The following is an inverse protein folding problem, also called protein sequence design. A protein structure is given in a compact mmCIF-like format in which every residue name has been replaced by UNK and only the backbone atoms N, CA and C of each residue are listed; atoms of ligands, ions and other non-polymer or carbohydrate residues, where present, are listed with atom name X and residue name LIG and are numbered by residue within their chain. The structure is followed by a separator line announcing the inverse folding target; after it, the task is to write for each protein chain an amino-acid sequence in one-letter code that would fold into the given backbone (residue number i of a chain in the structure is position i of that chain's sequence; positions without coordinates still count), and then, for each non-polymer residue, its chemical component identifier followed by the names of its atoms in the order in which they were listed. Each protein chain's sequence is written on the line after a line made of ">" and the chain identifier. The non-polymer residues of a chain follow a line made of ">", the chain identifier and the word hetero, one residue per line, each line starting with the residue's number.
data_IF_488614040637
#
_entry.id   IF_488614040637
#
_cell.length_a   1.000
_cell.length_b   1.000
_cell.length_c   1.000
_cell.angle_alpha   90.00
_cell.angle_beta   90.00
_cell.angle_gamma   90.00
#
_symmetry.space_group_name_H-M   'P 1'
#
loop_
_entity.id
_entity.type
_entity.pdbx_description
1 polymer ?
#
# COMPACT_ATOMS: atom_id res chain seq x y z
N UNK A 1 6.12 21.37 13.77
CA UNK A 1 6.57 21.27 12.56
C UNK A 1 5.97 20.07 11.77
N UNK A 2 5.15 19.83 10.54
CA UNK A 2 4.54 18.50 10.02
C UNK A 2 6.14 17.64 10.09
N UNK A 3 5.73 16.16 10.93
CA UNK A 3 7.09 15.37 10.36
C UNK A 3 7.28 14.78 8.71
N UNK A 4 8.49 15.28 8.11
CA UNK A 4 8.44 14.70 6.73
C UNK A 4 8.34 13.90 6.27
N UNK A 5 7.77 13.17 5.35
CA UNK A 5 7.81 11.56 4.69
C UNK A 5 8.01 11.29 3.34
N UNK A 6 8.53 10.29 3.58
CA UNK A 6 9.00 9.23 2.46
C UNK A 6 7.61 8.68 2.01
N UNK A 7 6.67 8.64 0.76
CA UNK A 7 5.55 8.05 0.45
C UNK A 7 6.18 6.83 -0.98
N UNK A 8 5.90 5.66 -0.02
CA UNK A 8 6.53 4.23 -1.05
C UNK A 8 5.77 3.40 -1.81
N UNK A 9 5.89 3.05 -2.60
CA UNK A 9 5.05 2.01 -3.45
C UNK A 9 5.76 1.42 -4.45
N UNK A 10 5.00 -0.18 -4.33
CA UNK A 10 5.57 -0.99 -5.11
C UNK A 10 4.66 -1.28 -6.60
N UNK A 11 4.83 -1.21 -7.75
CA UNK A 11 3.80 -1.43 -9.06
C UNK A 11 4.85 -2.47 -9.82
N UNK A 12 4.08 -3.23 -10.34
CA UNK A 12 4.58 -3.73 -11.82
C UNK A 12 3.22 -3.91 -12.84
N UNK A 13 3.20 -2.99 -13.10
CA UNK A 13 1.82 -2.20 -14.39
C UNK A 13 1.21 -1.49 -13.08
N UNK A 14 -0.76 -1.29 -13.99
CA UNK A 14 -2.09 -0.74 -13.15
C UNK A 14 -1.35 0.73 -13.48
N UNK A 15 -1.20 1.23 -14.25
CA UNK A 15 -1.34 2.66 -14.80
C UNK A 15 -2.29 3.48 -14.57
N UNK A 16 -3.28 3.57 -14.32
CA UNK A 16 -4.13 4.11 -14.19
C UNK A 16 -4.60 4.33 -12.47
N UNK A 17 -4.06 3.23 -11.70
CA UNK A 17 -3.59 3.26 -10.41
C UNK A 17 -3.05 3.95 -9.88
N UNK A 18 -1.53 3.61 -10.50
CA UNK A 18 -0.43 4.70 -10.13
C UNK A 18 -0.16 5.59 -10.21
N UNK A 19 -0.99 6.34 -10.90
CA UNK A 19 -1.36 7.78 -11.55
C UNK A 19 -2.03 8.11 -10.59
N UNK A 20 -3.20 7.61 -10.06
CA UNK A 20 -4.29 8.32 -9.25
C UNK A 20 -3.43 8.70 -8.12
N UNK A 21 -2.76 7.20 -7.55
CA UNK A 21 -2.04 7.42 -6.05
C UNK A 21 -1.45 8.41 -6.33
N UNK A 22 -0.10 8.48 -7.48
CA UNK A 22 0.43 9.42 -7.11
C UNK A 22 0.28 11.43 -7.13
N UNK A 23 -1.01 11.40 -8.08
CA UNK A 23 -2.20 12.13 -7.75
C UNK A 23 -2.67 12.54 -6.63
N UNK A 24 -3.34 12.18 -6.31
CA UNK A 24 -3.78 12.20 -4.73
C UNK A 24 -2.87 12.09 -3.58
N UNK A 25 -1.87 11.36 -3.78
CA UNK A 25 -0.65 11.81 -2.82
C UNK A 25 -0.44 13.98 -2.81
N UNK A 26 -0.28 14.01 -4.07
CA UNK A 26 0.08 15.58 -4.09
C UNK A 26 -0.81 16.22 -3.87
N UNK A 27 -2.18 15.51 -4.11
CA UNK A 27 -3.49 16.74 -3.51
C UNK A 27 -4.06 16.78 -1.75
N UNK A 28 -3.31 15.54 -1.33
CA UNK A 28 -3.69 15.60 0.21
C UNK A 28 -2.62 15.32 0.79
N UNK A 29 -1.12 15.76 0.71
CA UNK A 29 -0.15 15.86 1.78
C UNK A 29 0.17 17.03 1.84
N UNK A 30 -0.89 17.95 1.37
CA UNK A 30 -0.78 19.51 2.39
C UNK A 30 0.52 20.00 2.12
N UNK A 31 0.97 20.99 3.28
CA UNK A 31 2.43 21.52 3.09
C UNK A 31 3.53 20.95 3.77
N UNK A 32 3.13 19.22 3.82
CA UNK A 32 4.48 18.81 4.71
C UNK A 32 5.93 18.33 3.39
N UNK A 33 6.63 18.55 4.29
CA UNK A 33 7.73 18.13 3.12
C UNK A 33 7.94 16.77 2.81
N UNK A 34 7.92 16.23 1.78
CA UNK A 34 7.99 14.58 1.24
C UNK A 34 8.37 14.41 -0.33
N UNK A 35 8.13 13.20 -0.45
CA UNK A 35 9.07 12.54 -1.77
C UNK A 35 8.40 11.55 -2.16
N UNK A 36 7.77 11.63 -3.15
CA UNK A 36 7.13 9.81 -3.77
C UNK A 36 8.32 8.95 -4.57
N UNK A 37 8.62 7.78 -3.88
CA UNK A 37 9.41 6.79 -4.26
C UNK A 37 8.70 5.57 -5.17
N UNK A 38 8.85 5.60 -6.28
CA UNK A 38 7.86 4.23 -7.18
C UNK A 38 8.93 3.14 -7.50
N UNK A 39 8.65 1.81 -6.83
CA UNK A 39 9.63 0.82 -7.26
C UNK A 39 9.35 -0.08 -8.35
N UNK A 40 9.56 0.49 -9.64
CA UNK A 40 8.95 -0.20 -10.75
C UNK A 40 9.54 -1.87 -10.90
N UNK A 41 9.07 -2.64 -11.06
CA UNK A 41 9.08 -4.62 -10.99
C UNK A 41 9.52 -4.65 -12.61
N UNK A 42 9.26 -3.65 -13.36
CA UNK A 42 8.71 -3.91 -14.64
C UNK A 42 7.24 -4.20 -15.32
N UNK A 43 6.90 -2.68 -15.20
CA UNK A 43 5.61 -2.16 -15.73
C UNK A 43 5.78 -2.18 -17.52
N UNK A 44 4.88 -2.78 -17.84
CA UNK A 44 4.58 -2.63 -19.60
C UNK A 44 3.47 -1.98 -20.31
N UNK A 45 3.04 -1.37 -19.43
CA UNK A 45 1.65 -0.12 -19.74
C UNK A 45 1.23 0.72 -19.68
N UNK A 46 2.50 1.41 -20.14
CA UNK A 46 2.45 2.81 -19.96
C UNK A 46 2.83 3.25 -18.56
N UNK A 47 2.86 2.77 -17.51
CA UNK A 47 3.42 3.24 -16.19
C UNK A 47 4.33 3.91 -16.04
N UNK A 48 5.97 3.22 -16.60
CA UNK A 48 7.45 3.36 -16.58
C UNK A 48 7.47 4.50 -17.06
N UNK A 49 6.97 4.88 -18.48
CA UNK A 49 6.68 5.96 -18.84
C UNK A 49 6.30 7.46 -18.59
N UNK A 50 5.18 7.45 -18.17
CA UNK A 50 4.58 8.34 -17.62
C UNK A 50 5.54 8.69 -16.33
N UNK A 51 5.76 7.79 -15.35
CA UNK A 51 6.83 7.62 -14.26
C UNK A 51 8.06 8.70 -14.43
N UNK A 52 8.86 8.39 -15.47
CA UNK A 52 9.95 8.96 -15.95
C UNK A 52 9.52 10.76 -16.36
N UNK A 53 8.37 10.59 -16.77
CA UNK A 53 8.08 12.30 -16.68
C UNK A 53 7.39 13.09 -15.50
N UNK A 54 7.31 12.32 -14.46
CA UNK A 54 6.98 12.92 -13.16
C UNK A 54 8.15 13.79 -12.50
N UNK A 55 8.56 14.90 -12.15
CA UNK A 55 9.81 15.85 -11.62
C UNK A 55 10.24 14.75 -10.00
N UNK A 56 9.28 14.86 -9.43
CA UNK A 56 8.97 14.83 -7.81
C UNK A 56 9.25 13.54 -7.43
N UNK A 57 8.99 12.39 -8.48
CA UNK A 57 9.02 11.30 -8.19
C UNK A 57 9.93 10.63 -8.47
N UNK A 58 11.06 9.57 -7.66
CA UNK A 58 11.77 9.31 -7.04
C UNK A 58 11.36 7.62 -8.14
N UNK A 59 11.93 7.49 -9.31
CA UNK A 59 11.73 6.24 -10.00
C UNK A 59 12.91 5.23 -9.84
N UNK A 60 12.86 3.82 -8.84
CA UNK A 60 13.93 3.19 -8.59
C UNK A 60 13.19 1.21 -9.42
N UNK A 61 14.24 1.55 -10.55
CA UNK A 61 13.86 0.01 -11.42
C UNK A 61 14.51 -1.25 -10.88
N UNK A 62 13.75 -1.95 -10.67
CA UNK A 62 13.91 -3.22 -9.29
C UNK A 62 13.77 -4.36 -10.62
N UNK A 63 14.61 -4.77 -11.80
CA UNK A 63 14.55 -5.98 -12.73
C UNK A 63 14.43 -7.38 -11.67
N UNK A 64 12.85 -7.80 -12.02
CA UNK A 64 12.95 -9.59 -11.66
C UNK A 64 13.87 -10.54 -12.49
N UNK A 65 14.75 -11.05 -11.29
CA UNK A 65 15.73 -11.63 -11.75
C UNK A 65 15.05 -13.00 -10.92
N UNK A 66 14.93 -14.05 -11.53
CA UNK A 66 14.19 -15.70 -11.18
C UNK A 66 13.18 -15.85 -10.82
N UNK A 67 11.99 -16.90 -10.14
CA UNK A 67 10.93 -16.96 -9.86
C UNK A 67 10.44 -16.79 -8.14
N UNK A 68 11.40 -15.59 -7.56
CA UNK A 68 10.37 -15.42 -6.68
C UNK A 68 10.24 -14.04 -6.45
N UNK A 69 9.14 -13.39 -6.45
CA UNK A 69 8.69 -11.84 -6.79
C UNK A 69 8.27 -11.46 -5.13
N UNK A 70 9.23 -11.58 -4.29
CA UNK A 70 9.11 -10.37 -3.08
C UNK A 70 8.85 -9.22 -3.02
N UNK A 71 7.49 -8.46 -3.11
CA UNK A 71 6.89 -7.09 -2.76
C UNK A 71 7.64 -6.80 -1.69
N UNK A 72 7.86 -7.30 -0.27
CA UNK A 72 8.57 -6.53 0.30
C UNK A 72 9.96 -6.51 0.45
N UNK A 73 10.48 -7.43 -0.18
CA UNK A 73 12.21 -7.35 -1.01
C UNK A 73 12.65 -5.38 -1.88
N UNK A 74 11.33 -5.64 -2.44
CA UNK A 74 11.04 -4.02 -3.12
C UNK A 74 10.69 -3.08 -2.50
N UNK A 75 9.75 -3.33 -1.01
CA UNK A 75 9.54 -2.53 -0.59
C UNK A 75 10.58 -1.84 0.38
N UNK A 76 11.42 -2.48 0.79
CA UNK A 76 12.35 -2.70 1.79
C UNK A 76 13.59 -1.91 1.06
N UNK A 77 13.69 -2.09 -0.05
CA UNK A 77 14.79 -1.42 -1.04
C UNK A 77 14.33 0.29 -0.99
N UNK A 78 13.23 0.21 -1.45
CA UNK A 78 12.25 1.54 -0.96
C UNK A 78 13.25 2.53 0.03
N UNK A 79 12.67 1.28 0.98
CA UNK A 79 12.76 2.29 2.28
C UNK A 79 14.30 2.72 2.76
N UNK A 80 15.35 1.87 2.35
CA UNK A 80 16.39 2.08 2.47
C UNK A 80 17.09 3.37 1.56
N UNK A 81 16.40 3.43 0.44
CA UNK A 81 16.83 4.57 -0.33
C UNK A 81 15.83 5.92 -0.26
N UNK A 82 15.00 6.03 1.07
CA UNK A 82 13.83 6.76 1.39
C UNK A 82 15.08 8.18 1.98
N UNK A 83 14.40 9.50 1.53
CA UNK A 83 15.07 10.98 2.40
C UNK A 83 15.10 10.68 3.86
N UNK A 84 13.45 10.24 3.92
CA UNK A 84 12.96 11.28 5.22
C UNK A 84 12.93 10.03 6.29
N UNK A 85 12.70 10.02 7.61
CA UNK A 85 12.67 9.08 8.70
C UNK A 85 11.21 8.05 8.76
N UNK A 86 10.15 9.26 8.76
CA UNK A 86 8.98 8.55 8.10
C UNK A 86 8.60 7.88 7.07
N UNK A 87 8.10 7.43 6.96
CA UNK A 87 7.79 6.09 5.72
C UNK A 87 6.18 5.98 5.79
N UNK A 88 5.96 6.05 5.10
CA UNK A 88 4.67 6.03 4.47
C UNK A 88 4.02 4.95 3.49
N UNK A 89 3.92 3.41 3.65
CA UNK A 89 4.44 2.74 2.30
C UNK A 89 2.60 1.99 2.21
N UNK A 90 2.36 2.49 0.56
CA UNK A 90 0.89 2.34 -0.12
C UNK A 90 1.33 1.15 -1.34
N UNK A 91 0.16 0.19 -1.14
CA UNK A 91 -0.06 -0.30 -2.54
C UNK A 91 -0.17 0.39 -3.34
N UNK A 92 0.36 -0.03 -4.90
CA UNK A 92 0.08 0.68 -5.97
C UNK A 92 -1.29 0.94 -6.72
N UNK A 93 -2.53 0.42 -5.66
CA UNK A 93 -3.99 0.45 -6.11
C UNK A 93 -4.71 1.12 -4.57
N UNK A 94 -3.62 1.74 -4.03
CA UNK A 94 -4.44 2.17 -2.60
C UNK A 94 -4.03 3.93 -3.09
N UNK A 95 -5.12 5.02 -2.07
CA UNK A 95 -4.79 6.12 -2.17
C UNK A 95 -5.12 7.00 -1.55
N UNK A 96 -4.91 8.28 -0.88
CA UNK A 96 -5.23 8.82 0.54
C UNK A 96 -6.75 9.21 -0.41
N UNK A 97 -7.56 9.67 0.06
CA UNK A 97 -8.95 10.57 0.25
C UNK A 97 -9.38 11.49 0.97
N UNK A 98 -8.04 11.93 1.84
CA UNK A 98 -8.08 13.11 2.49
C UNK A 98 -7.10 13.26 3.45
N UNK A 99 -7.18 14.91 3.76
CA UNK A 99 -5.67 15.65 3.94
C UNK A 99 -5.21 14.85 5.70
N UNK A 100 -6.12 14.31 6.46
CA UNK A 100 -5.75 14.02 7.84
C UNK A 100 -4.98 12.58 7.72
N UNK A 101 -4.30 11.73 6.67
CA UNK A 101 -4.44 10.16 6.51
C UNK A 101 -2.92 10.10 6.99
N UNK A 102 -1.99 11.18 7.03
CA UNK A 102 -0.95 11.03 7.81
C UNK A 102 -0.99 11.67 9.64
N UNK A 103 -1.92 12.73 9.52
CA UNK A 103 -1.54 12.92 10.81
C UNK A 103 -2.51 12.25 11.82
N UNK A 104 -3.44 11.07 10.99
CA UNK A 104 -3.78 10.01 12.07
C UNK A 104 -2.78 8.53 12.28
N UNK A 105 -1.50 9.05 11.36
CA UNK A 105 -0.78 7.88 11.31
C UNK A 105 0.87 8.58 11.55
N UNK A 106 1.29 8.87 10.48
CA UNK A 106 3.15 9.39 10.75
C UNK A 106 3.15 10.21 11.93
N UNK A 107 2.19 11.14 12.22
CA UNK A 107 2.59 12.01 13.26
C UNK A 107 2.34 11.43 14.72
N UNK A 108 1.96 10.01 15.34
CA UNK A 108 1.35 9.49 16.22
C UNK A 108 2.18 8.75 16.26
N UNK A 109 3.83 8.41 15.64
CA UNK A 109 4.76 7.38 15.54
C UNK A 109 5.53 8.30 16.62
N UNK A 110 6.01 7.71 17.50
CA UNK A 110 6.68 8.14 18.73
C UNK A 110 7.54 6.68 19.54
N UNK A 111 8.03 6.79 20.69
CA UNK A 111 9.02 5.71 21.35
C UNK A 111 8.04 4.62 21.82
N UNK A 112 7.07 4.46 21.94
CA UNK A 112 5.57 3.76 22.31
C UNK A 112 5.21 2.86 20.98
N UNK A 113 4.79 4.11 20.34
CA UNK A 113 3.95 3.25 18.60
C UNK A 113 4.64 3.28 17.33
N UNK A 114 4.79 2.09 17.09
CA UNK A 114 6.10 2.07 16.23
C UNK A 114 5.71 1.67 14.71
N UNK A 115 4.80 1.16 14.59
CA UNK A 115 3.53 1.30 13.76
C UNK A 115 2.46 1.66 13.72
N UNK A 116 1.77 2.32 12.75
CA UNK A 116 -0.07 2.44 12.30
C UNK A 116 0.07 2.16 10.88
N UNK A 117 -1.45 1.84 10.70
CA UNK A 117 -1.82 1.59 9.50
C UNK A 117 -3.43 0.48 9.39
N UNK A 118 -3.38 0.23 8.65
CA UNK A 118 -4.45 -0.59 7.75
C UNK A 118 -4.48 -2.03 8.52
N UNK A 119 -5.47 -2.42 9.24
CA UNK A 119 -5.78 -3.68 10.08
C UNK A 119 -6.64 -4.60 9.22
N UNK A 120 -5.42 -5.66 9.05
CA UNK A 120 -5.82 -6.76 8.07
C UNK A 120 -6.65 -8.14 8.68
N UNK A 121 -7.55 -8.84 9.14
CA UNK A 121 -7.68 -9.83 9.59
C UNK A 121 -7.84 -11.55 9.46
N UNK A 122 -6.19 -11.81 9.41
CA UNK A 122 -5.86 -13.55 8.68
C UNK A 122 -5.54 -14.44 9.82
N UNK A 123 -6.15 -15.24 9.77
CA UNK A 123 -5.97 -16.51 10.53
C UNK A 123 -5.07 -17.69 10.03
N UNK A 124 -3.65 -17.02 9.47
CA UNK A 124 -2.87 -17.61 9.16
C UNK A 124 -2.21 -18.18 10.89
N UNK A 125 -1.93 -19.82 10.60
CA UNK A 125 -1.33 -20.39 12.01
C UNK A 125 -0.67 -20.00 12.52
N UNK A 126 0.25 -18.89 12.02
CA UNK A 126 1.97 -18.55 12.06
C UNK A 126 1.45 -17.22 13.07
N UNK A 127 0.38 -16.80 13.09
CA UNK A 127 -0.11 -14.93 13.70
C UNK A 127 -0.77 -15.24 15.04
N UNK A 128 -0.40 -15.25 16.19
CA UNK A 128 -1.37 -15.47 17.20
C UNK A 128 -2.01 -14.17 17.44
N UNK A 129 -2.04 -13.33 17.00
CA UNK A 129 -2.85 -11.93 17.40
C UNK A 129 -3.97 -12.15 16.22
N UNK A 130 -4.04 -13.21 15.21
CA UNK A 130 -5.44 -12.99 14.29
C UNK A 130 -5.29 -11.82 13.49
N UNK A 131 -4.57 -11.19 13.14
CA UNK A 131 -4.17 -9.80 12.69
C UNK A 131 -2.75 -9.05 12.41
N UNK A 132 -3.20 -8.09 11.19
CA UNK A 132 -1.41 -7.65 10.98
C UNK A 132 -2.08 -6.16 10.64
N UNK A 133 -0.61 -5.40 10.50
CA UNK A 133 -1.17 -4.39 9.38
C UNK A 133 -0.79 -4.74 8.74
N UNK A 134 -1.96 -4.54 7.27
CA UNK A 134 -1.52 -5.08 5.92
C UNK A 134 -0.46 -3.61 5.26
N UNK A 135 0.43 -4.58 3.78
CA UNK A 135 1.08 -2.92 3.37
C UNK A 135 0.21 -2.36 2.63
N UNK A 136 -1.08 -2.50 2.00
CA UNK A 136 -1.68 -1.58 1.41
C UNK A 136 -1.17 -0.03 1.90
N UNK A 137 -1.51 -0.28 3.76
CA UNK A 137 -0.91 1.14 4.30
C UNK A 137 -0.20 1.38 5.45
N UNK A 138 0.56 1.59 5.50
CA UNK A 138 1.39 0.98 6.99
C UNK A 138 2.35 2.78 6.74
N UNK A 139 2.83 2.51 8.53
CA UNK A 139 3.69 3.61 8.66
C UNK A 139 4.17 3.32 10.06
N UNK A 140 5.96 3.89 9.52
CA UNK A 140 6.34 3.48 10.23
C UNK A 140 8.20 4.27 10.42
N UNK A 141 8.77 4.51 11.25
CA UNK A 141 10.17 5.09 11.24
C UNK A 141 11.37 4.02 10.75
N UNK A 142 11.60 4.53 9.07
CA UNK A 142 13.20 4.11 8.69
C UNK A 142 14.18 3.43 9.42
N UNK A 143 14.60 3.89 10.74
CA UNK A 143 15.18 3.12 11.79
C UNK A 143 14.80 2.35 12.28
N UNK A 144 13.68 1.69 12.00
CA UNK A 144 13.15 0.77 12.48
C UNK A 144 13.26 -0.42 11.71
N UNK A 145 13.62 -0.12 10.17
CA UNK A 145 13.76 -1.33 9.15
C UNK A 145 14.52 -2.16 9.52
N UNK A 146 14.44 -3.66 9.65
CA UNK A 146 15.67 -5.06 9.77
C UNK A 146 15.37 -4.75 11.40
N UNK A 147 15.24 -4.12 12.37
CA UNK A 147 15.03 -4.30 13.82
C UNK A 147 13.45 -4.93 14.35
N UNK A 148 12.60 -4.15 14.02
CA UNK A 148 11.00 -4.44 13.76
C UNK A 148 10.49 -4.67 12.85
N UNK A 149 10.97 -3.90 11.84
CA UNK A 149 10.07 -4.01 10.37
C UNK A 149 10.93 -4.56 9.65
N UNK A 150 9.99 -5.66 9.14
CA UNK A 150 10.74 -6.62 7.96
C UNK A 150 9.39 -6.90 7.02
N UNK A 151 9.64 -6.48 5.78
CA UNK A 151 8.58 -6.43 5.04
C UNK A 151 9.21 -7.96 3.83
N UNK A 152 9.71 -8.38 3.91
CA UNK A 152 10.36 -9.69 3.14
C UNK A 152 9.69 -10.89 3.78
N UNK A 153 9.39 -11.88 2.94
CA UNK A 153 9.08 -13.27 3.56
C UNK A 153 11.14 -13.32 4.25
N UNK A 154 10.39 -14.05 5.42
CA UNK A 154 11.05 -15.20 5.91
C UNK A 154 11.45 -16.15 5.69
N UNK A 155 12.64 -17.24 5.47
CA UNK A 155 12.17 -18.56 4.90
C UNK A 155 11.86 -19.64 6.28
N UNK A 156 11.21 -20.21 5.78
CA UNK A 156 10.45 -20.93 6.69
C UNK A 156 9.00 -20.32 7.49
N UNK A 157 8.66 -18.89 7.08
CA UNK A 157 7.37 -18.62 7.41
C UNK A 157 6.46 -18.24 6.33
N UNK A 158 4.75 -18.63 6.67
CA UNK A 158 4.29 -18.64 6.07
C UNK A 158 3.00 -17.20 5.97
N UNK A 159 3.97 -16.17 6.32
CA UNK A 159 3.79 -14.53 6.76
C UNK A 159 3.51 -14.14 5.75
N UNK A 160 2.75 -13.10 5.49
CA UNK A 160 2.55 -12.38 4.76
C UNK A 160 3.41 -11.11 4.94
N UNK A 161 3.29 -10.16 3.78
CA UNK A 161 4.06 -8.60 4.19
C UNK A 161 3.43 -7.91 5.23
N UNK A 162 4.24 -7.48 6.17
CA UNK A 162 3.73 -7.02 7.46
C UNK A 162 3.30 -7.53 8.21
N UNK A 163 3.05 -8.91 8.20
CA UNK A 163 2.59 -9.50 9.38
C UNK A 163 3.85 -10.22 10.12
N UNK A 164 4.90 -10.23 10.02
CA UNK A 164 6.52 -10.25 10.93
C UNK A 164 6.34 -8.84 11.53
N UNK A 165 6.24 -7.43 10.72
CA UNK A 165 6.46 -6.17 11.45
C UNK A 165 5.57 -6.30 12.44
N UNK A 166 4.11 -6.64 12.53
CA UNK A 166 2.94 -6.64 13.15
C UNK A 166 3.45 -7.55 14.86
N UNK A 167 4.34 -9.12 14.17
CA UNK A 167 4.19 -9.85 15.59
C UNK A 167 5.57 -9.24 16.24
N UNK A 168 6.41 -8.79 15.38
CA UNK A 168 7.98 -8.14 16.30
C UNK A 168 7.52 -7.19 17.07
N UNK A 169 6.68 -5.68 16.77
CA UNK A 169 6.87 -4.79 17.25
C UNK A 169 5.95 -5.06 18.15
N UNK A 170 4.73 -5.91 18.25
CA UNK A 170 4.09 -6.55 19.47
C UNK A 170 4.83 -7.28 20.34
N UNK A 171 5.73 -8.04 20.11
CA UNK A 171 6.65 -9.11 21.42
C UNK A 171 7.29 -7.98 21.84
N UNK A 172 8.09 -7.17 21.38
CA UNK A 172 8.79 -6.35 21.67
C UNK A 172 8.46 -5.30 22.80
N UNK A 173 6.95 -5.28 23.17
CA UNK A 173 6.18 -4.35 23.96
C UNK A 173 5.88 -2.59 23.63
N UNK A 174 6.37 -2.70 22.09
CA UNK A 174 5.49 -1.25 21.34
C UNK A 174 4.34 -1.40 21.05
N UNK A 175 3.85 -0.39 20.70
CA UNK A 175 2.17 0.09 20.34
C UNK A 175 2.29 0.08 18.90
N UNK A 176 0.95 -0.23 18.41
CA UNK A 176 0.37 -0.64 17.32
C UNK A 176 -0.75 0.70 17.04
N UNK A 177 -1.03 1.75 16.47
CA UNK A 177 -2.12 2.65 15.95
C UNK A 177 -2.90 1.41 14.80
N UNK A 178 -3.95 0.42 14.55
CA UNK A 178 -4.53 -0.20 13.79
C UNK A 178 -5.75 0.49 13.96
N UNK A 179 -6.44 0.66 12.22
CA UNK A 179 -7.43 1.35 11.78
C UNK A 179 -7.94 0.12 10.93
N UNK A 180 -9.15 0.23 11.52
CA UNK A 180 -9.94 -1.34 10.48
C UNK A 180 -10.47 -1.02 9.30
N UNK A 181 -10.41 -1.98 8.68
CA UNK A 181 -10.55 -1.84 6.73
C UNK A 181 -12.56 -1.78 7.16
N UNK A 182 -13.02 -0.61 6.09
CA UNK A 182 -14.35 -0.09 6.17
C UNK A 182 -14.78 -0.52 4.80
N UNK A 183 -15.33 -1.00 4.83
CA UNK A 183 -16.29 -0.90 3.07
C UNK A 183 -16.24 0.33 2.74
N UNK A 184 -16.00 0.53 1.08
CA UNK A 184 -15.98 2.39 0.79
C UNK A 184 -17.22 2.25 0.09
N UNK A 185 -18.14 2.50 0.68
CA UNK A 185 -19.56 2.57 0.08
C UNK A 185 -19.64 3.64 -1.60
N UNK A 186 -18.72 4.51 -0.91
CA UNK A 186 -18.70 5.24 -2.46
C UNK A 186 -18.37 4.93 -3.43
N UNK A 187 -17.26 3.86 -3.61
CA UNK A 187 -16.57 3.25 -5.00
C UNK A 187 -17.24 1.98 -4.90
N UNK A 188 -18.30 1.68 -4.21
CA UNK A 188 -19.22 -0.12 -4.54
C UNK A 188 -19.38 -0.26 -5.98
N UNK A 189 -18.73 -1.58 -7.15
CA UNK A 189 -19.22 -1.77 -8.12
C UNK A 189 -19.15 -3.68 -7.95
N UNK A 190 -20.52 -3.54 -7.28
CA UNK A 190 -21.26 -4.86 -7.12
C UNK A 190 -20.51 -6.13 -6.26
N UNK A 191 -19.73 -5.56 -5.94
CA UNK A 191 -18.78 -6.22 -4.81
C UNK A 191 -18.75 -5.86 -3.01
N UNK A 192 -19.38 -7.01 -2.11
CA UNK A 192 -20.09 -6.58 -1.05
C UNK A 192 -19.06 -6.14 0.11
N UNK A 193 -17.86 -6.24 -0.04
CA UNK A 193 -16.59 -5.99 0.85
C UNK A 193 -15.41 -5.52 0.23
N UNK A 194 -15.91 -5.14 -1.22
CA UNK A 194 -14.34 -4.38 -1.89
C UNK A 194 -14.93 -2.94 -2.63
N UNK A 195 -14.72 -1.55 -3.17
CA UNK A 195 -13.35 -1.38 -2.19
C UNK A 195 -12.88 -1.28 -0.74
N UNK A 196 -12.00 -0.78 0.11
CA UNK A 196 -12.31 -0.50 1.47
C UNK A 196 -11.55 0.91 1.31
N UNK A 197 -11.80 1.15 2.63
CA UNK A 197 -10.84 2.50 3.10
C UNK A 197 -10.43 2.33 4.76
N UNK A 198 -9.29 3.06 5.19
CA UNK A 198 -8.70 2.81 6.32
C UNK A 198 -7.81 4.09 6.68
N UNK A 199 -8.00 4.67 7.91
CA UNK A 199 -7.50 6.07 7.49
C UNK A 199 -7.38 6.85 6.96
N UNK A 200 -8.42 6.83 6.08
CA UNK A 200 -8.54 8.31 5.33
C UNK A 200 -7.47 7.50 3.99
N UNK A 201 -7.53 6.34 3.56
CA UNK A 201 -6.80 6.22 2.66
C UNK A 201 -7.76 4.49 1.98
N UNK A 202 -7.98 4.65 0.89
CA UNK A 202 -9.15 3.97 0.18
C UNK A 202 -7.52 2.95 -0.48
N UNK A 203 -8.36 1.28 -0.86
CA UNK A 203 -7.24 0.36 -1.49
C UNK A 203 -8.48 -0.49 -2.37
N UNK A 204 -8.16 -0.23 -3.67
CA UNK A 204 -9.03 -0.76 -4.46
C UNK A 204 -9.02 -2.74 -4.53
N UNK A 205 -8.21 -3.25 -4.22
CA UNK A 205 -8.24 -4.95 -4.04
C UNK A 205 -8.07 -5.42 -5.30
N UNK A 206 -7.12 -6.75 -5.47
CA UNK A 206 -7.14 -7.70 -6.69
C UNK A 206 -6.95 -6.98 -7.79
N UNK A 207 -6.60 -5.67 -8.21
CA UNK A 207 -6.08 -4.88 -9.20
C UNK A 207 -4.86 -5.56 -9.64
N UNK A 208 -3.98 -5.45 -8.98
CA UNK A 208 -2.81 -6.13 -9.18
C UNK A 208 -2.19 -7.36 -9.68
N UNK A 209 -3.36 -7.95 -9.06
CA UNK A 209 -4.02 -9.36 -9.83
C UNK A 209 -4.20 -9.32 -11.39
N UNK A 210 -5.52 -8.78 -11.40
CA UNK A 210 -6.32 -8.94 -11.88
C UNK A 210 -5.82 -7.98 -13.66
N UNK A 211 -4.62 -7.46 -13.59
CA UNK A 211 -3.33 -7.10 -14.37
C UNK A 211 -2.94 -8.22 -15.20
N UNK A 212 -2.50 -9.07 -14.49
CA UNK A 212 -1.78 -10.66 -14.85
C UNK A 212 -2.68 -12.07 -15.22
N UNK A 213 -3.52 -11.69 -14.43
CA UNK A 213 -4.69 -12.77 -14.77
C UNK A 213 -5.88 -12.12 -15.29
N UNK A 214 -7.04 -13.14 -16.29
CA UNK A 214 -8.32 -12.76 -16.26
C UNK A 214 -9.44 -12.26 -15.02
N UNK A 215 -9.06 -13.34 -14.33
CA UNK A 215 -10.21 -13.30 -13.09
C UNK A 215 -9.08 -13.97 -11.71
N UNK A 216 -9.63 -13.48 -10.71
CA UNK A 216 -9.09 -14.08 -9.58
C UNK A 216 -10.45 -14.56 -8.16
N UNK A 217 -9.81 -15.27 -7.09
CA UNK A 217 -11.16 -16.03 -6.87
C UNK A 217 -11.39 -15.13 -5.48
N UNK A 218 -12.39 -13.99 -4.86
CA UNK A 218 -12.21 -13.42 -3.41
C UNK A 218 -12.31 -14.76 -2.80
N UNK A 219 -11.41 -14.46 -1.48
CA UNK A 219 -11.00 -15.34 -0.06
C UNK A 219 -12.11 -15.97 0.56
N UNK A 220 -12.94 -14.28 0.94
CA UNK A 220 -13.92 -14.52 1.97
C UNK A 220 -15.17 -15.03 1.03
N UNK A 221 -15.77 -14.93 -0.33
CA UNK A 221 -16.99 -15.26 -0.58
C UNK A 221 -16.61 -15.96 -1.59
N UNK A 222 -15.59 -17.03 -2.20
CA UNK A 222 -15.65 -17.80 -3.10
C UNK A 222 -16.04 -17.08 -4.34
N UNK A 223 -16.36 -15.74 -4.47
CA UNK A 223 -17.16 -15.75 -5.56
C UNK A 223 -15.94 -15.41 -7.15
N UNK A 224 -15.73 -14.94 -8.24
CA UNK A 224 -14.68 -14.82 -9.29
C UNK A 224 -15.09 -13.30 -9.63
N UNK A 225 -13.53 -12.77 -9.16
CA UNK A 225 -13.52 -11.09 -9.62
C UNK A 225 -12.74 -11.55 -10.43
N UNK A 226 -13.28 -10.54 -11.36
CA UNK A 226 -12.82 -10.23 -13.12
C UNK A 226 -12.62 -9.18 -12.83
N UNK A 227 -12.34 -8.36 -14.67
CA UNK A 227 -12.07 -6.85 -15.22
C UNK A 227 -13.47 -6.05 -15.29
N UNK A 228 -14.34 -7.31 -15.77
CA UNK A 228 -15.59 -6.45 -16.29
C UNK A 228 -16.39 -6.45 -15.42
N UNK A 229 -16.43 -7.40 -13.98
CA UNK A 229 -17.08 -7.54 -12.83
C UNK A 229 -16.67 -6.28 -12.00
N UNK A 230 -15.45 -6.08 -11.80
CA UNK A 230 -14.80 -5.26 -10.56
C UNK A 230 -13.75 -4.15 -11.30
N UNK A 231 -12.66 -4.62 -12.05
CA UNK A 231 -11.80 -3.28 -12.22
C UNK A 231 -11.96 -2.14 -13.13
N UNK A 232 -12.92 -2.34 -14.09
CA UNK A 232 -13.50 -1.33 -15.22
C UNK A 232 -14.21 -0.91 -14.96
N UNK A 233 -15.36 -1.14 -14.08
CA UNK A 233 -16.50 -0.44 -13.43
C UNK A 233 -15.71 0.35 -12.42
N UNK A 234 -15.19 0.03 -11.30
CA UNK A 234 -13.86 0.38 -10.18
C UNK A 234 -13.67 1.78 -11.01
N UNK A 235 -12.89 1.67 -12.30
CA UNK A 235 -12.19 2.61 -13.02
C UNK A 235 -13.15 3.67 -13.52
N UNK A 236 -13.97 3.30 -13.76
CA UNK A 236 -15.13 4.33 -14.58
C UNK A 236 -15.69 5.62 -13.41
N UNK A 237 -16.20 4.83 -12.28
CA UNK A 237 -16.38 5.60 -11.34
C UNK A 237 -15.19 6.33 -10.16
N UNK A 238 -13.88 5.76 -10.37
CA UNK A 238 -13.12 6.58 -10.01
C UNK A 238 -12.79 7.98 -10.77
N UNK A 239 -12.54 7.94 -12.42
CA UNK A 239 -12.66 8.84 -13.50
C UNK A 239 -13.52 9.76 -13.24
N UNK A 240 -14.93 9.58 -13.23
CA UNK A 240 -16.19 10.24 -12.51
C UNK A 240 -16.52 11.17 -11.55
N UNK A 241 -16.08 10.51 -10.74
CA UNK A 241 -15.93 10.70 -8.97
C UNK A 241 -14.74 11.81 -9.32
N UNK A 242 -14.03 11.59 -9.46
CA UNK A 242 -12.02 12.19 -9.33
C UNK A 242 -11.81 13.46 -10.33
N UNK A 243 -13.51 13.12 -11.60
CA UNK A 243 -13.19 14.16 -13.38
C UNK A 243 -11.57 13.67 -13.45
N UNK A 244 -11.47 12.49 -13.90
CA UNK A 244 -9.85 12.20 -14.16
C UNK A 244 -10.17 12.26 -15.50
N UNK A 245 -8.92 12.42 -16.53
CA UNK A 245 -9.10 12.30 -18.14
C UNK A 245 -7.97 11.68 -18.82
N UNK A 246 -8.06 10.80 -17.81
CA UNK A 246 -6.90 9.51 -18.62
C UNK A 246 -7.89 7.91 -18.31
#
# INVERSE_FOLDING_TARGET
>A
MLRPVSVITVTNGGYFFVRLLVEKVREFIGQREYEILVIDRGSRDGTLEWLKQQPDVVLIKKRQWGRRHDHGEAAELGVKKARYEAIALLDSDAHPMQADWLSLTVDKLDERVRLAGATFRDKHEGNPHGWYVHPHFMTFLKSDLEKLIILRKMRGHTTDTGEEATIRVLEKGYEILNYPLEFCAQFAVGHPRVPTVSAGVFHAWYVTRLFKETATVDRETGGAVTRENYMHPLQELLRKTYKLNY
#
